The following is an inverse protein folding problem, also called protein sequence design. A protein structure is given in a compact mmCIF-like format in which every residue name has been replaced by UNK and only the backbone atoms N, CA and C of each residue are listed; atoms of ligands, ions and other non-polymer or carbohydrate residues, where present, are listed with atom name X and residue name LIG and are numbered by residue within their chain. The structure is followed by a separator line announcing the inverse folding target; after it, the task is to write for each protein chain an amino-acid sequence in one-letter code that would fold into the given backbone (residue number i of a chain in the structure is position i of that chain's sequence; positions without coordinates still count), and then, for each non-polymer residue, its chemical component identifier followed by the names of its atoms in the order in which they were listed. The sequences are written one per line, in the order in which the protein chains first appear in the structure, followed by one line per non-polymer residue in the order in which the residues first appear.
data_IF_066916661712
#
_entry.id   IF_066916661712
#
_cell.length_a   1.000
_cell.length_b   1.000
_cell.length_c   1.000
_cell.angle_alpha   90.00
_cell.angle_beta   90.00
_cell.angle_gamma   90.00
#
_symmetry.space_group_name_H-M   'P 1'
#
loop_
_entity.id
_entity.type
_entity.pdbx_description
1 polymer ?
#
# COMPACT_ATOMS: atom_id res chain seq x y z
N UNK A 1 -54.65 28.45 58.53
CA UNK A 1 -53.11 28.89 58.43
C UNK A 1 -51.99 27.87 58.37
N UNK A 2 -51.70 27.89 57.51
CA UNK A 2 -50.37 26.36 57.07
C UNK A 2 -49.39 26.83 56.27
N UNK A 3 -48.31 27.12 56.49
CA UNK A 3 -47.25 27.98 55.81
C UNK A 3 -46.52 26.42 55.19
N UNK A 4 -46.48 26.42 54.06
CA UNK A 4 -46.06 25.60 53.01
C UNK A 4 -43.97 25.61 53.15
N UNK A 5 -42.83 25.00 53.84
CA UNK A 5 -41.82 25.51 53.53
C UNK A 5 -41.46 24.85 51.93
N UNK A 6 -40.81 25.80 50.92
CA UNK A 6 -39.87 25.22 49.92
C UNK A 6 -38.80 24.72 49.60
N UNK A 7 -38.83 23.91 49.27
CA UNK A 7 -36.87 22.99 49.05
C UNK A 7 -36.64 23.13 48.27
N UNK A 8 -36.00 24.14 48.20
CA UNK A 8 -34.95 24.95 46.61
C UNK A 8 -34.14 23.31 46.42
N UNK A 9 -34.09 22.89 45.68
CA UNK A 9 -33.44 21.70 45.14
C UNK A 9 -32.32 22.36 43.86
N UNK A 10 -30.94 22.70 44.95
CA UNK A 10 -29.62 22.89 44.10
C UNK A 10 -29.26 21.29 43.54
N UNK A 11 -29.27 21.67 41.98
CA UNK A 11 -29.34 20.89 40.69
C UNK A 11 -27.30 20.85 40.36
N UNK A 12 -26.48 20.48 40.75
CA UNK A 12 -25.26 19.92 40.66
C UNK A 12 -25.40 19.63 39.16
N UNK A 13 -24.67 20.25 38.54
CA UNK A 13 -23.99 20.91 36.94
C UNK A 13 -22.85 20.03 37.06
N UNK A 14 -22.69 18.56 36.39
CA UNK A 14 -21.35 18.14 36.56
C UNK A 14 -21.20 18.41 35.21
N UNK A 15 -19.91 19.41 34.91
CA UNK A 15 -19.82 19.62 33.71
C UNK A 15 -18.69 18.51 33.22
N UNK A 16 -19.20 17.54 33.02
CA UNK A 16 -18.37 16.81 31.99
C UNK A 16 -17.36 17.06 31.21
N UNK A 17 -16.01 17.35 31.78
CA UNK A 17 -14.81 18.19 30.86
C UNK A 17 -14.43 16.97 29.99
N UNK A 18 -15.07 16.59 28.68
CA UNK A 18 -14.30 15.74 27.87
C UNK A 18 -12.97 16.23 27.46
N UNK A 19 -11.57 15.75 27.93
CA UNK A 19 -10.60 16.33 27.48
C UNK A 19 -10.30 15.34 26.30
N UNK A 20 -11.25 15.81 24.81
CA UNK A 20 -11.17 15.13 23.63
C UNK A 20 -9.62 15.37 23.31
N UNK A 21 -8.88 14.13 23.41
CA UNK A 21 -7.73 14.07 22.50
C UNK A 21 -7.68 14.55 21.04
N UNK A 22 -7.51 15.86 21.23
CA UNK A 22 -7.50 16.53 19.45
C UNK A 22 -6.92 15.73 18.71
N UNK A 23 -7.06 14.79 17.96
CA UNK A 23 -6.20 14.54 17.03
C UNK A 23 -5.95 15.48 16.17
N UNK A 24 -4.69 15.83 16.08
CA UNK A 24 -3.99 16.41 14.40
C UNK A 24 -4.66 16.62 13.64
N UNK A 25 -5.51 17.33 12.79
CA UNK A 25 -6.57 16.88 11.40
C UNK A 25 -5.29 17.01 10.13
N UNK A 26 -4.47 15.51 9.91
CA UNK A 26 -3.76 15.80 8.91
C UNK A 26 -4.84 15.64 7.49
N UNK A 27 -5.03 16.83 6.51
CA UNK A 27 -4.96 16.90 5.57
C UNK A 27 -4.00 16.30 4.26
N UNK A 28 -4.37 15.61 3.18
CA UNK A 28 -2.69 14.75 2.59
C UNK A 28 -2.59 15.93 1.35
N UNK A 29 -1.27 15.90 0.79
CA UNK A 29 -1.16 17.09 -0.20
C UNK A 29 -2.71 16.58 -1.84
N UNK A 30 -2.57 17.93 -2.33
CA UNK A 30 -3.11 17.09 -3.45
C UNK A 30 -2.61 18.00 -4.75
N UNK A 31 -2.75 16.58 -5.56
CA UNK A 31 -2.06 17.04 -7.29
C UNK A 31 -2.64 18.40 -7.51
N UNK A 32 -2.19 19.18 -8.57
CA UNK A 32 -2.64 20.63 -8.80
C UNK A 32 -3.28 20.02 -10.63
N UNK A 33 -4.60 19.82 -10.39
CA UNK A 33 -5.00 19.15 -11.67
C UNK A 33 -4.82 19.36 -13.02
N UNK A 34 -4.14 20.83 -13.25
CA UNK A 34 -3.59 21.47 -14.40
C UNK A 34 -2.09 20.87 -14.94
N UNK A 35 -1.04 20.21 -13.59
CA UNK A 35 -0.42 19.80 -14.13
C UNK A 35 0.08 19.15 -15.26
N UNK A 36 0.05 19.02 -16.26
CA UNK A 36 0.68 18.28 -17.70
C UNK A 36 1.84 17.70 -17.17
N UNK A 37 2.16 16.01 -16.91
CA UNK A 37 3.03 15.37 -16.95
C UNK A 37 3.48 14.84 -18.31
N UNK A 38 4.48 15.65 -18.64
CA UNK A 38 5.25 15.59 -20.07
C UNK A 38 6.36 14.56 -19.79
N UNK A 39 6.44 12.97 -20.73
CA UNK A 39 7.56 12.37 -20.53
C UNK A 39 7.55 12.57 -22.02
N UNK A 40 8.94 12.59 -22.35
CA UNK A 40 9.65 12.53 -23.47
C UNK A 40 9.16 11.51 -24.43
N UNK A 41 9.60 11.43 -25.34
CA UNK A 41 9.09 10.01 -26.48
C UNK A 41 10.23 9.28 -26.20
N UNK A 42 9.37 7.63 -26.37
CA UNK A 42 10.31 7.11 -26.24
C UNK A 42 10.77 5.86 -27.73
N UNK A 43 11.69 5.45 -27.24
CA UNK A 43 12.26 4.88 -28.25
C UNK A 43 11.89 3.03 -27.93
N UNK A 44 11.80 2.14 -29.71
CA UNK A 44 11.51 1.02 -29.39
C UNK A 44 9.94 0.86 -29.49
N UNK A 45 9.81 -0.87 -29.42
CA UNK A 45 8.16 -1.24 -29.74
C UNK A 45 7.10 -0.33 -28.90
N UNK A 46 6.23 -0.25 -29.40
CA UNK A 46 4.98 0.54 -29.14
C UNK A 46 4.39 -0.69 -27.47
N UNK A 47 4.83 -0.11 -26.31
CA UNK A 47 4.41 -0.63 -25.17
C UNK A 47 3.90 0.37 -24.20
N UNK A 48 2.62 -0.32 -23.14
CA UNK A 48 2.25 0.61 -22.18
C UNK A 48 3.58 0.37 -21.49
N UNK A 49 3.55 1.55 -20.08
CA UNK A 49 4.56 2.12 -18.86
C UNK A 49 3.68 1.86 -18.13
N UNK A 50 3.94 1.72 -16.77
CA UNK A 50 3.26 2.00 -15.59
C UNK A 50 4.84 1.80 -14.57
N UNK A 51 4.94 2.65 -13.82
CA UNK A 51 5.91 3.36 -12.85
C UNK A 51 5.00 3.49 -11.84
N UNK A 52 5.16 3.23 -9.92
CA UNK A 52 4.54 3.45 -8.77
C UNK A 52 5.87 3.69 -8.10
N UNK A 53 5.30 5.02 -7.79
CA UNK A 53 6.84 5.44 -6.82
C UNK A 53 6.26 6.38 -5.70
N UNK A 54 6.64 6.16 -4.23
CA UNK A 54 6.94 6.81 -3.31
C UNK A 54 7.09 7.92 -3.33
N UNK A 55 7.07 9.13 -2.64
CA UNK A 55 7.80 10.26 -2.79
C UNK A 55 7.39 11.47 -1.57
N UNK A 56 7.76 12.42 -1.79
CA UNK A 56 8.28 13.21 -0.53
C UNK A 56 7.52 14.54 -1.28
N UNK A 57 6.08 14.88 -0.68
CA UNK A 57 6.24 16.34 -0.82
C UNK A 57 6.00 17.09 0.34
N UNK A 58 6.95 18.31 0.05
CA UNK A 58 7.35 19.19 0.97
C UNK A 58 6.05 20.55 1.15
N UNK A 59 6.34 21.40 2.00
CA UNK A 59 5.77 21.63 2.66
C UNK A 59 5.30 23.03 1.65
N UNK A 60 6.59 23.59 0.82
CA UNK A 60 5.92 24.66 -0.49
C UNK A 60 5.52 24.00 -1.56
N UNK A 61 5.07 22.50 -1.58
CA UNK A 61 4.19 22.15 -2.73
C UNK A 61 5.15 21.43 -3.91
N UNK A 62 6.77 21.30 -3.51
CA UNK A 62 7.48 20.97 -4.27
C UNK A 62 7.50 19.27 -3.74
N UNK A 63 8.16 18.53 -5.07
CA UNK A 63 8.46 17.27 -5.10
C UNK A 63 10.18 16.75 -4.61
N UNK A 64 10.02 16.23 -3.41
CA UNK A 64 11.38 15.53 -2.67
C UNK A 64 11.88 14.10 -3.48
N UNK A 65 12.09 13.95 -2.12
CA UNK A 65 12.90 12.36 -2.80
C UNK A 65 11.65 11.17 -3.26
N UNK A 66 12.38 10.59 -4.59
CA UNK A 66 11.57 9.65 -5.20
C UNK A 66 11.84 8.55 -5.43
N UNK A 67 11.32 7.23 -4.91
CA UNK A 67 11.75 6.09 -4.61
C UNK A 67 10.82 5.37 -5.45
N UNK A 68 11.57 4.55 -6.45
CA UNK A 68 10.23 3.67 -7.45
C UNK A 68 10.42 2.19 -6.63
N UNK A 69 9.20 2.20 -6.33
CA UNK A 69 8.40 1.20 -5.76
C UNK A 69 8.47 -0.32 -6.43
N UNK A 70 7.98 -0.29 -7.84
CA UNK A 70 7.46 -1.11 -8.28
C UNK A 70 6.94 -0.63 -9.85
N UNK A 71 6.71 -1.66 -10.80
CA UNK A 71 6.01 -1.03 -11.93
C UNK A 71 6.32 -2.02 -13.06
N UNK A 72 6.21 -1.60 -14.29
CA UNK A 72 6.40 -2.50 -15.55
C UNK A 72 7.14 -0.94 -16.94
N UNK A 73 8.16 -1.02 -16.84
CA UNK A 73 8.97 -0.11 -17.26
C UNK A 73 9.96 -0.44 -17.46
N UNK A 74 10.83 0.43 -18.89
CA UNK A 74 11.67 0.67 -19.66
C UNK A 74 13.06 1.42 -18.56
N UNK A 75 14.20 1.18 -18.41
CA UNK A 75 15.23 2.23 -18.14
C UNK A 75 14.96 3.19 -18.87
N UNK A 76 14.86 3.93 -19.37
CA UNK A 76 14.97 4.92 -20.41
C UNK A 76 13.15 5.95 -19.78
N UNK A 77 12.27 5.00 -19.94
CA UNK A 77 10.75 5.66 -18.98
C UNK A 77 11.31 6.13 -17.80
N UNK A 78 11.93 5.06 -17.27
CA UNK A 78 11.93 5.70 -15.21
C UNK A 78 12.78 6.35 -15.55
N UNK A 79 13.37 6.98 -16.29
CA UNK A 79 14.51 7.99 -15.95
C UNK A 79 13.89 9.49 -16.42
N UNK A 80 12.94 9.22 -17.87
CA UNK A 80 12.33 10.23 -17.79
C UNK A 80 11.30 10.66 -16.63
N UNK A 81 10.26 9.74 -16.23
CA UNK A 81 9.28 9.39 -15.42
C UNK A 81 10.06 10.20 -13.91
N UNK A 82 11.08 10.01 -13.62
CA UNK A 82 11.52 10.38 -12.37
C UNK A 82 11.82 11.98 -12.36
N UNK A 83 12.12 11.97 -13.48
CA UNK A 83 12.41 13.40 -13.79
C UNK A 83 11.18 14.95 -14.10
N UNK A 84 10.46 13.55 -14.79
CA UNK A 84 9.11 14.51 -15.03
C UNK A 84 8.31 14.85 -13.67
N UNK A 85 8.28 13.77 -12.32
CA UNK A 85 7.78 13.67 -11.29
C UNK A 85 8.26 15.04 -10.44
N UNK A 86 9.66 14.86 -10.29
CA UNK A 86 10.24 15.75 -9.91
C UNK A 86 9.99 17.47 -9.73
N UNK A 87 9.15 17.48 -10.76
CA UNK A 87 8.58 18.95 -11.60
C UNK A 87 7.27 19.22 -11.35
N UNK A 88 7.00 18.22 -10.73
CA UNK A 88 5.29 18.66 -10.49
C UNK A 88 5.19 19.79 -9.24
N UNK A 89 4.04 20.06 -9.03
CA UNK A 89 3.27 20.85 -7.56
C UNK A 89 2.15 20.50 -6.97
N UNK A 90 2.10 20.41 -6.18
CA UNK A 90 1.23 19.87 -4.92
C UNK A 90 0.70 21.15 -4.22
N UNK A 91 -0.94 21.09 -4.15
CA UNK A 91 -1.12 21.85 -2.62
C UNK A 91 -0.64 21.08 -1.40
N UNK A 92 0.14 21.02 -0.39
CA UNK A 92 0.96 21.16 0.64
C UNK A 92 -0.13 20.31 1.55
N UNK A 93 0.35 19.25 1.99
CA UNK A 93 -0.67 18.38 3.57
C UNK A 93 -0.10 19.59 4.37
N UNK A 94 -1.68 19.64 5.04
CA UNK A 94 -1.50 20.48 6.36
C UNK A 94 -1.97 20.02 7.31
N UNK A 95 -1.35 20.24 8.90
CA UNK A 95 -1.53 19.47 10.37
C UNK A 95 -2.36 20.70 10.86
N UNK A 96 -3.51 20.26 10.92
CA UNK A 96 -4.73 21.65 11.67
C UNK A 96 -4.40 22.78 11.09
N UNK A 97 -4.32 22.65 9.65
CA UNK A 97 -4.35 23.85 8.92
C UNK A 97 -2.78 24.34 8.34
N UNK A 98 -1.60 24.41 9.24
CA UNK A 98 -0.05 24.48 9.28
C UNK A 98 0.29 23.72 7.95
N UNK A 99 1.26 24.06 7.05
CA UNK A 99 1.77 23.17 5.57
C UNK A 99 3.07 22.62 6.32
N UNK A 100 2.66 21.66 6.16
CA UNK A 100 4.09 20.01 6.41
C UNK A 100 4.50 19.22 5.61
N UNK A 101 5.52 18.73 5.40
CA UNK A 101 6.15 17.89 4.72
C UNK A 101 5.23 16.62 4.87
N UNK A 102 5.19 15.99 3.61
CA UNK A 102 4.54 14.58 3.52
C UNK A 102 5.00 13.43 3.08
N UNK A 103 5.61 12.58 3.72
CA UNK A 103 6.66 11.57 3.32
C UNK A 103 5.58 10.49 2.87
N UNK A 104 6.37 9.60 1.82
CA UNK A 104 5.52 7.99 1.10
C UNK A 104 3.72 8.70 0.29
N UNK A 105 4.19 9.79 0.07
CA UNK A 105 2.86 9.90 -0.49
C UNK A 105 2.78 8.82 -2.31
N UNK A 106 2.00 7.81 -2.17
CA UNK A 106 2.71 7.14 -3.12
C UNK A 106 1.51 7.93 -4.39
N UNK A 107 2.18 7.72 -6.04
CA UNK A 107 1.78 8.34 -7.18
C UNK A 107 1.82 6.95 -8.23
N UNK A 108 0.61 6.25 -8.85
CA UNK A 108 0.87 5.77 -10.21
C UNK A 108 1.03 6.43 -11.49
N UNK A 109 1.39 6.59 -12.23
CA UNK A 109 2.14 7.16 -13.50
C UNK A 109 2.01 6.29 -14.79
N UNK A 110 0.74 6.16 -15.75
CA UNK A 110 0.71 5.18 -16.50
C UNK A 110 1.16 6.11 -17.78
N UNK A 111 1.87 5.26 -18.94
CA UNK A 111 1.96 6.06 -20.53
C UNK A 111 1.61 4.78 -21.07
N UNK A 112 0.22 4.91 -22.03
CA UNK A 112 -0.11 3.84 -22.41
C UNK A 112 0.03 4.36 -23.99
N UNK A 113 0.45 3.68 -24.84
CA UNK A 113 1.08 3.30 -25.87
C UNK A 113 -0.13 2.84 -26.69
N UNK A 114 -0.88 1.44 -26.45
CA UNK A 114 -1.64 0.94 -27.33
C UNK A 114 -3.43 1.51 -26.74
N UNK A 115 -3.84 1.26 -27.93
CA UNK A 115 -5.40 1.30 -27.87
C UNK A 115 -5.99 0.36 -27.22
N UNK A 116 -5.80 -0.55 -26.75
CA UNK A 116 -6.30 -2.40 -26.05
C UNK A 116 -6.90 -1.47 -24.67
N UNK A 117 -7.73 -1.91 -24.48
CA UNK A 117 -8.32 -2.29 -23.31
C UNK A 117 -8.76 -3.67 -22.63
N UNK A 118 -8.14 -4.26 -23.14
CA UNK A 118 -7.99 -6.03 -23.02
C UNK A 118 -6.43 -6.75 -23.36
N UNK A 119 -6.33 -7.50 -22.63
CA UNK A 119 -5.61 -8.77 -23.05
C UNK A 119 -5.27 -9.18 -24.20
N UNK A 120 -4.10 -9.45 -24.82
CA UNK A 120 -3.94 -9.83 -26.18
C UNK A 120 -4.10 -11.71 -25.65
N UNK A 121 -4.94 -12.13 -27.09
CA UNK A 121 -5.51 -13.45 -27.16
C UNK A 121 -4.07 -14.58 -26.83
N UNK A 122 -2.99 -14.48 -27.74
CA UNK A 122 -1.64 -14.95 -27.32
C UNK A 122 -1.62 -15.08 -25.75
N UNK A 123 -1.17 -13.87 -24.97
CA UNK A 123 -1.26 -13.58 -23.63
C UNK A 123 -2.18 -14.10 -22.55
N UNK A 124 -3.40 -14.18 -23.00
CA UNK A 124 -4.61 -15.30 -22.35
C UNK A 124 -4.42 -16.70 -22.31
N UNK A 125 -3.84 -17.05 -23.75
CA UNK A 125 -3.62 -18.75 -23.70
C UNK A 125 -2.31 -18.75 -22.89
N UNK A 126 -1.63 -18.23 -22.57
CA UNK A 126 -0.28 -18.82 -21.73
C UNK A 126 -0.33 -18.08 -20.57
N UNK A 127 -0.74 -16.89 -20.08
CA UNK A 127 -1.47 -17.01 -18.39
C UNK A 127 -3.05 -18.24 -17.62
N UNK A 128 -3.63 -18.40 -18.92
CA UNK A 128 -4.07 -19.54 -18.43
C UNK A 128 -2.99 -20.94 -18.15
N UNK A 129 -2.12 -21.32 -18.85
CA UNK A 129 -1.34 -22.36 -18.58
C UNK A 129 -0.61 -22.00 -17.45
N UNK A 130 0.05 -20.74 -17.52
CA UNK A 130 0.52 -20.80 -15.50
C UNK A 130 -0.33 -20.95 -14.66
N UNK A 131 -1.73 -20.49 -14.74
CA UNK A 131 -2.90 -21.21 -13.71
C UNK A 131 -3.18 -22.91 -13.83
N UNK A 132 -3.03 -23.45 -14.57
CA UNK A 132 -2.92 -25.27 -14.75
C UNK A 132 -1.80 -25.30 -14.53
N UNK A 133 -0.37 -25.50 -14.30
CA UNK A 133 0.69 -25.41 -14.07
C UNK A 133 1.20 -25.32 -12.79
N UNK A 134 0.33 -24.21 -12.39
CA UNK A 134 0.02 -24.04 -10.33
C UNK A 134 -0.85 -24.80 -10.07
N UNK A 135 -1.70 -24.98 -10.47
CA UNK A 135 -2.76 -25.84 -9.94
C UNK A 135 -2.77 -27.28 -9.85
N UNK A 136 -1.94 -27.95 -11.01
CA UNK A 136 -1.36 -29.24 -10.63
C UNK A 136 -0.19 -29.34 -9.82
N UNK A 137 0.32 -28.65 -9.05
CA UNK A 137 1.49 -28.43 -8.25
C UNK A 137 2.45 -28.58 -9.26
N UNK A 138 2.84 -27.82 -10.53
CA UNK A 138 4.35 -28.07 -11.46
C UNK A 138 5.00 -26.92 -11.17
N UNK A 139 4.94 -26.44 -9.86
CA UNK A 139 5.64 -24.99 -9.86
C UNK A 139 7.00 -24.91 -10.50
N UNK A 140 7.79 -25.50 -10.93
CA UNK A 140 9.00 -24.61 -11.70
C UNK A 140 8.33 -24.80 -12.94
N UNK A 141 7.62 -25.54 -13.62
CA UNK A 141 6.92 -25.07 -15.06
C UNK A 141 6.34 -23.91 -14.94
N UNK A 142 5.49 -23.37 -14.21
CA UNK A 142 4.53 -22.76 -13.84
C UNK A 142 5.85 -21.13 -13.88
N UNK A 143 7.00 -21.46 -13.17
CA UNK A 143 7.48 -20.24 -12.87
C UNK A 143 8.66 -19.96 -14.69
N UNK A 144 8.66 -20.87 -15.06
CA UNK A 144 9.51 -20.76 -16.42
C UNK A 144 8.55 -19.87 -17.75
N UNK A 145 7.28 -20.78 -16.90
CA UNK A 145 6.74 -20.16 -18.35
C UNK A 145 6.11 -18.19 -18.18
N UNK A 146 6.16 -17.73 -16.55
CA UNK A 146 6.03 -17.08 -16.11
C UNK A 146 7.20 -15.41 -16.72
N UNK A 147 7.89 -16.48 -16.42
CA UNK A 147 10.06 -15.74 -16.66
C UNK A 147 9.80 -15.47 -18.59
N UNK A 148 8.89 -16.13 -19.56
CA UNK A 148 8.86 -15.65 -21.01
C UNK A 148 7.44 -15.27 -20.75
N UNK A 149 6.56 -15.60 -20.41
CA UNK A 149 5.45 -14.14 -20.32
C UNK A 149 5.94 -12.49 -20.13
N UNK A 150 6.81 -12.70 -18.95
CA UNK A 150 7.88 -11.17 -18.78
C UNK A 150 8.56 -10.42 -19.17
N UNK A 151 9.20 -11.78 -20.36
CA UNK A 151 10.28 -11.29 -21.00
C UNK A 151 9.31 -11.00 -22.39
N UNK A 152 8.86 -11.76 -22.81
CA UNK A 152 8.19 -11.76 -24.63
C UNK A 152 6.67 -11.37 -24.87
N UNK A 153 5.93 -11.14 -23.41
CA UNK A 153 4.11 -11.23 -23.81
C UNK A 153 3.72 -10.13 -23.05
N UNK A 154 4.40 -9.28 -22.00
CA UNK A 154 3.64 -8.16 -21.62
C UNK A 154 3.90 -7.14 -22.50
N UNK A 155 2.75 -6.30 -23.40
CA UNK A 155 2.98 -5.06 -23.91
C UNK A 155 1.86 -3.92 -23.28
N UNK A 156 1.00 -4.52 -22.07
CA UNK A 156 0.04 -3.83 -21.66
C UNK A 156 -0.05 -3.56 -20.34
N UNK A 157 -0.56 -2.57 -19.34
CA UNK A 157 -0.93 -2.69 -18.18
C UNK A 157 -1.61 -3.53 -17.58
N UNK A 158 -2.57 -4.12 -18.51
CA UNK A 158 -3.46 -4.84 -18.37
C UNK A 158 -3.02 -6.23 -17.67
N UNK A 159 -2.04 -6.92 -18.60
CA UNK A 159 -1.60 -7.82 -18.98
C UNK A 159 -0.37 -7.58 -17.41
N UNK A 160 0.06 -6.68 -17.30
CA UNK A 160 0.80 -6.93 -16.28
C UNK A 160 0.29 -7.08 -15.21
N UNK A 161 -1.48 -6.58 -15.05
CA UNK A 161 -2.06 -6.79 -13.75
C UNK A 161 -2.75 -8.30 -13.49
N UNK A 162 -2.88 -8.62 -14.99
CA UNK A 162 -3.00 -10.34 -14.84
C UNK A 162 -2.50 -10.85 -14.55
N UNK A 163 -0.81 -10.98 -15.25
CA UNK A 163 0.18 -11.78 -14.62
C UNK A 163 0.42 -11.83 -12.96
N UNK A 164 0.16 -10.43 -12.41
CA UNK A 164 0.61 -10.40 -11.03
C UNK A 164 -0.58 -11.36 -10.09
N UNK A 165 -1.77 -11.17 -10.32
CA UNK A 165 -3.06 -12.30 -9.98
C UNK A 165 -2.80 -13.65 -10.30
N UNK A 166 -2.28 -14.21 -11.16
CA UNK A 166 -1.54 -15.48 -11.21
C UNK A 166 -0.56 -15.96 -10.46
N UNK A 167 0.25 -15.08 -10.17
CA UNK A 167 1.05 -15.15 -9.56
C UNK A 167 1.61 -14.92 -7.79
N UNK A 168 -0.15 -14.64 -7.12
CA UNK A 168 -0.14 -14.93 -5.55
C UNK A 168 -0.67 -16.66 -5.49
N UNK A 169 -0.97 -17.24 -6.14
CA UNK A 169 -1.02 -18.58 -5.76
C UNK A 169 -0.22 -19.37 -6.15
N UNK A 170 0.79 -18.89 -7.37
CA UNK A 170 1.88 -19.47 -7.44
C UNK A 170 2.95 -19.37 -6.16
N UNK A 171 3.19 -17.98 -5.89
CA UNK A 171 4.12 -17.90 -4.78
C UNK A 171 3.44 -18.82 -3.25
N UNK A 172 2.34 -18.69 -2.86
CA UNK A 172 2.04 -19.21 -1.74
C UNK A 172 2.45 -20.90 -2.18
N UNK A 173 2.46 -21.19 -3.37
CA UNK A 173 2.89 -23.00 -3.71
C UNK A 173 4.22 -22.60 -2.97
N UNK A 174 4.96 -21.69 -3.33
CA UNK A 174 6.94 -21.85 -3.48
C UNK A 174 7.12 -21.18 -1.96
N UNK A 175 6.41 -21.35 -0.67
CA UNK A 175 6.65 -20.80 0.40
C UNK A 175 7.07 -19.34 0.31
N UNK A 176 6.46 -17.94 -0.95
CA UNK A 176 7.29 -16.96 -0.73
C UNK A 176 6.33 -16.11 -0.24
N UNK A 177 5.62 -16.08 0.85
CA UNK A 177 4.50 -15.11 1.20
C UNK A 177 4.82 -13.61 0.57
N UNK A 178 5.91 -13.60 0.98
CA UNK A 178 6.07 -11.57 0.52
C UNK A 178 6.42 -10.84 -0.63
N UNK A 179 6.47 -11.95 -1.70
CA UNK A 179 6.21 -11.96 -3.13
C UNK A 179 4.58 -11.91 -3.79
N UNK A 180 4.17 -13.05 -2.92
CA UNK A 180 2.94 -13.21 -3.00
C UNK A 180 1.87 -11.86 -2.53
N UNK A 181 2.47 -11.03 -1.77
CA UNK A 181 1.76 -9.89 -1.35
C UNK A 181 2.07 -8.52 -2.09
N UNK A 182 3.43 -8.61 -2.43
CA UNK A 182 3.82 -8.32 -3.67
C UNK A 182 3.19 -7.72 -5.02
N UNK A 183 3.00 -9.24 -4.98
CA UNK A 183 1.96 -9.25 -6.76
C UNK A 183 0.72 -8.85 -6.12
N UNK A 184 0.09 -9.51 -5.48
CA UNK A 184 -1.48 -8.78 -4.96
C UNK A 184 -1.62 -7.73 -5.13
N UNK A 185 -0.26 -6.81 -4.52
CA UNK A 185 -0.50 -5.24 -4.28
C UNK A 185 -0.16 -4.64 -6.27
N UNK A 186 0.27 -5.67 -6.70
CA UNK A 186 0.68 -5.25 -8.24
C UNK A 186 -0.82 -5.53 -9.00
N UNK A 187 -1.73 -6.11 -8.79
CA UNK A 187 -2.61 -6.49 -9.48
C UNK A 187 -3.96 -5.93 -8.86
N UNK A 188 -3.88 -5.41 -8.13
CA UNK A 188 -4.70 -4.38 -7.47
C UNK A 188 -4.62 -2.90 -7.26
N UNK A 189 -3.26 -2.80 -8.00
CA UNK A 189 -2.99 -1.21 -8.52
C UNK A 189 -3.82 0.13 -8.96
N UNK A 190 -4.24 0.73 -8.58
CA UNK A 190 -5.50 1.84 -9.29
C UNK A 190 -4.68 2.66 -9.85
N UNK A 191 -5.55 2.79 -11.28
CA UNK A 191 -5.00 3.26 -12.11
C UNK A 191 -5.17 5.24 -11.21
N UNK A 192 -3.71 5.65 -11.11
CA UNK A 192 -3.60 7.47 -10.92
C UNK A 192 -3.54 8.21 -11.69
N UNK A 193 -2.57 8.58 -12.19
CA UNK A 193 -2.31 9.55 -12.67
C UNK A 193 -1.86 8.98 -14.09
N UNK A 194 -2.95 9.15 -15.13
CA UNK A 194 -2.61 8.48 -16.76
C UNK A 194 -2.44 9.73 -17.55
N UNK A 195 -1.26 9.82 -18.14
CA UNK A 195 -0.80 10.28 -19.13
C UNK A 195 -1.44 9.63 -20.40
N UNK A 196 -1.72 10.13 -21.32
CA UNK A 196 -2.02 10.04 -22.76
C UNK A 196 -1.09 10.22 -24.12
N UNK A 197 -0.80 9.43 -24.63
CA UNK A 197 -0.03 10.09 -25.89
C UNK A 197 -1.12 10.30 -26.72
N UNK A 198 -0.79 11.89 -27.30
CA UNK A 198 -1.74 12.09 -28.13
C UNK A 198 -1.23 11.01 -29.76
N UNK A 199 -2.34 10.12 -30.46
CA UNK A 199 -2.38 9.84 -31.66
C UNK A 199 -3.27 10.37 -32.41
N UNK A 200 -2.45 10.99 -33.51
CA UNK A 200 -3.01 11.92 -34.55
C UNK A 200 -4.14 12.91 -34.06
N UNK A 201 -3.58 13.54 -33.41
CA UNK A 201 -4.40 15.04 -32.56
C UNK A 201 -5.52 14.72 -31.29
N UNK A 202 -6.15 13.53 -31.31
CA UNK A 202 -7.09 13.07 -30.69
C UNK A 202 -6.94 12.37 -29.28
N UNK A 203 -7.68 13.65 -28.21
CA UNK A 203 -6.94 12.28 -27.00
C UNK A 203 -8.35 11.87 -26.61
N UNK A 204 -7.47 10.44 -26.49
CA UNK A 204 -8.37 9.43 -25.44
C UNK A 204 -8.52 9.69 -24.08
N UNK A 205 -9.59 9.09 -23.78
CA UNK A 205 -9.61 9.22 -22.33
C UNK A 205 -9.50 7.59 -22.18
N UNK A 206 -8.35 6.96 -21.44
CA UNK A 206 -8.02 5.53 -21.83
C UNK A 206 -8.76 4.78 -20.65
N UNK A 207 -9.40 4.88 -19.89
CA UNK A 207 -10.27 4.86 -18.56
C UNK A 207 -11.41 5.00 -18.52
N UNK A 208 -12.29 4.56 -17.93
CA UNK A 208 -13.35 4.59 -17.66
C UNK A 208 -13.55 5.55 -16.17
N UNK A 209 -13.61 6.31 -16.21
CA UNK A 209 -13.74 7.23 -14.62
C UNK A 209 -13.84 5.84 -13.35
N UNK A 210 -15.14 5.75 -13.63
CA UNK A 210 -15.29 5.06 -12.47
C UNK A 210 -14.89 3.69 -12.55
N UNK A 211 -14.30 3.41 -13.06
CA UNK A 211 -13.43 1.92 -13.22
C UNK A 211 -11.54 2.32 -13.06
N UNK A 212 -11.04 2.86 -12.17
CA UNK A 212 -9.70 3.34 -12.21
C UNK A 212 -8.92 2.11 -11.59
N UNK A 213 -9.06 0.68 -12.07
CA UNK A 213 -8.58 -0.39 -11.86
C UNK A 213 -8.01 -1.01 -13.36
N UNK A 214 -6.97 -1.74 -13.55
CA UNK A 214 -6.09 -2.55 -14.57
C UNK A 214 -6.82 -4.27 -14.67
N UNK A 215 -8.13 -4.57 -13.70
CA UNK A 215 -8.40 -5.64 -13.31
C UNK A 215 -9.99 -5.41 -13.72
N UNK A 216 -11.04 -6.27 -14.55
CA UNK A 216 -11.94 -6.78 -14.63
C UNK A 216 -12.45 -6.97 -13.10
N UNK A 217 -13.28 -6.45 -13.16
CA UNK A 217 -14.37 -6.61 -11.39
C UNK A 217 -14.00 -7.14 -10.98
N UNK A 218 -14.88 -8.86 -11.09
CA UNK A 218 -14.44 -10.14 -11.03
C UNK A 218 -13.26 -10.67 -11.09
N UNK A 219 -12.08 -10.49 -11.65
CA UNK A 219 -10.74 -10.73 -11.18
C UNK A 219 -9.94 -9.79 -10.29
N UNK A 220 -10.57 -8.35 -10.07
CA UNK A 220 -10.02 -7.57 -9.31
C UNK A 220 -10.63 -8.15 -7.40
N UNK A 221 -11.80 -8.49 -7.43
CA UNK A 221 -12.49 -9.14 -6.54
C UNK A 221 -11.94 -10.53 -5.72
N UNK A 222 -11.53 -11.62 -6.51
CA UNK A 222 -10.65 -12.38 -6.42
C UNK A 222 -9.08 -11.56 -6.20
N UNK A 223 -8.56 -10.86 -6.73
CA UNK A 223 -7.05 -10.45 -6.82
C UNK A 223 -7.27 -9.83 -4.94
N UNK A 224 -8.20 -9.05 -4.39
CA UNK A 224 -8.17 -8.46 -3.11
C UNK A 224 -8.65 -9.37 -2.50
N UNK A 225 -9.45 -10.32 -2.42
CA UNK A 225 -9.33 -11.45 -1.28
C UNK A 225 -8.04 -12.15 -1.21
N UNK A 226 -7.50 -12.23 -2.47
CA UNK A 226 -6.20 -13.15 -2.21
C UNK A 226 -5.21 -12.16 -0.88
N UNK A 227 -5.38 -11.22 -1.63
CA UNK A 227 -4.33 -10.13 -0.78
C UNK A 227 -4.75 -10.07 0.64
N UNK A 228 -6.08 -9.63 0.97
CA UNK A 228 -6.43 -9.70 2.26
C UNK A 228 -6.40 -11.03 2.60
N UNK A 229 -5.73 -12.64 2.33
CA UNK A 229 -5.58 -13.74 3.25
C UNK A 229 -3.95 -13.57 3.24
N UNK A 230 -3.28 -13.14 2.37
CA UNK A 230 -2.04 -12.58 2.61
C UNK A 230 -1.71 -12.22 3.49
N UNK A 231 -2.10 -10.83 3.21
CA UNK A 231 -1.44 -9.75 4.35
C UNK A 231 -1.93 -10.08 5.79
N UNK A 232 -3.31 -10.99 6.03
CA UNK A 232 -3.70 -11.61 7.31
C UNK A 232 -3.12 -12.44 7.63
N UNK A 233 -2.12 -13.26 6.74
CA UNK A 233 -1.58 -14.80 7.31
C UNK A 233 -0.30 -14.26 7.69
N UNK A 234 0.46 -12.93 6.99
CA UNK A 234 1.67 -12.25 7.50
C UNK A 234 1.76 -11.15 8.81
N UNK A 235 0.39 -11.12 9.25
CA UNK A 235 0.06 -10.89 10.16
C UNK A 235 0.03 -9.06 9.70
N UNK A 236 -0.24 -8.36 9.06
CA UNK A 236 -0.15 -6.86 8.27
C UNK A 236 -1.73 -6.13 8.63
N UNK A 237 -1.97 -6.15 9.97
CA UNK A 237 -3.24 -5.75 10.37
C UNK A 237 -3.52 -4.71 9.54
N UNK A 238 -2.96 -3.60 9.39
CA UNK A 238 -3.25 -2.32 8.75
C UNK A 238 -3.61 -2.29 7.50
N UNK A 239 -2.59 -3.52 6.83
CA UNK A 239 -3.06 -3.48 4.85
C UNK A 239 -4.04 -4.55 5.04
N UNK A 240 -3.96 -5.96 5.40
CA UNK A 240 -5.47 -6.73 5.82
C UNK A 240 -6.56 -5.63 5.73
N UNK A 241 -7.14 -4.55 7.06
CA UNK A 241 -7.91 -3.86 6.97
C UNK A 241 -8.21 -2.88 5.64
N UNK A 242 -7.06 -2.37 5.55
CA UNK A 242 -7.32 -1.34 3.97
C UNK A 242 -8.06 -2.11 2.91
N UNK A 243 -7.22 -3.53 2.65
CA UNK A 243 -7.75 -4.33 1.72
C UNK A 243 -9.34 -4.80 1.93
N UNK A 244 -9.67 -5.04 2.95
CA UNK A 244 -11.20 -5.50 3.26
C UNK A 244 -12.47 -4.17 3.21
N UNK A 245 -12.02 -2.84 3.64
CA UNK A 245 -12.74 -1.47 3.64
C UNK A 245 -12.61 -1.68 1.67
N UNK A 246 -11.68 -1.95 0.63
CA UNK A 246 -11.63 -2.00 -0.28
C UNK A 246 -12.53 -2.92 -0.93
N UNK A 247 -11.79 -3.98 -0.95
CA UNK A 247 -13.25 -5.21 -0.71
C UNK A 247 -15.09 -4.67 -0.88
N UNK A 248 -14.85 -4.03 0.91
CA UNK A 248 -16.33 -4.41 0.53
C UNK A 248 -17.02 -3.07 0.12
N UNK A 249 -16.32 -2.22 -0.83
CA UNK A 249 -16.96 -1.30 -1.44
C UNK A 249 -17.27 -1.56 -2.64
N UNK A 250 -16.71 -2.67 -3.43
CA UNK A 250 -16.63 -3.29 -4.74
C UNK A 250 -17.80 -4.48 -4.57
N UNK A 251 -17.83 -5.26 -3.24
CA UNK A 251 -18.34 -6.45 -3.70
C UNK A 251 -19.39 -7.05 -2.53
N UNK A 252 -20.70 -7.18 -1.98
CA UNK A 252 -21.54 -7.53 -1.52
C UNK A 252 -20.88 -8.59 -0.29
N UNK A 253 -20.36 -8.49 0.66
CA UNK A 253 -19.70 -9.67 1.43
C UNK A 253 -20.88 -9.89 2.62
N UNK A 254 -21.49 -10.84 2.55
CA UNK A 254 -21.97 -11.95 3.59
C UNK A 254 -21.35 -11.71 4.63
N UNK A 255 -22.06 -11.71 5.87
CA UNK A 255 -21.45 -11.80 7.59
C UNK A 255 -20.71 -13.09 8.08
N UNK A 256 -21.27 -13.85 7.09
CA UNK A 256 -21.12 -15.23 7.10
C UNK A 256 -19.85 -15.42 5.75
N UNK A 257 -19.33 -14.60 5.47
CA UNK A 257 -18.48 -14.54 4.38
C UNK A 257 -16.52 -15.16 5.19
N UNK A 258 -16.24 -15.84 4.78
CA UNK A 258 -14.68 -16.08 5.62
C UNK A 258 -13.87 -14.89 5.80
N UNK A 259 -13.85 -14.32 4.96
CA UNK A 259 -12.92 -12.84 4.76
C UNK A 259 -13.38 -11.57 6.00
N UNK A 260 -14.91 -11.43 5.59
CA UNK A 260 -15.60 -10.59 7.20
C UNK A 260 -15.61 -11.61 8.58
N UNK A 261 -15.67 -12.69 8.35
CA UNK A 261 -14.83 -13.25 9.96
C UNK A 261 -14.11 -13.15 10.37
N UNK A 262 -12.91 -13.28 9.37
CA UNK A 262 -11.51 -13.25 9.66
C UNK A 262 -11.06 -11.71 9.81
N UNK A 263 -12.02 -9.83 8.98
CA UNK A 263 -11.53 -9.02 9.62
C UNK A 263 -12.09 -8.75 10.57
N UNK A 264 -13.50 -9.00 10.86
CA UNK A 264 -14.29 -8.88 12.35
C UNK A 264 -13.24 -9.50 13.28
N UNK A 265 -12.34 -10.68 13.04
CA UNK A 265 -11.22 -11.07 14.23
C UNK A 265 -10.22 -10.21 14.55
N UNK A 266 -9.27 -10.05 12.83
CA UNK A 266 -8.37 -9.01 13.21
C UNK A 266 -8.65 -7.62 13.87
N UNK A 267 -10.16 -6.99 13.45
CA UNK A 267 -10.36 -5.92 14.13
C UNK A 267 -10.27 -6.39 15.70
N UNK A 268 -10.75 -6.88 15.96
CA UNK A 268 -10.70 -7.61 18.08
C UNK A 268 -9.67 -7.59 18.12
N UNK A 269 -8.57 -8.40 17.42
CA UNK A 269 -7.15 -8.27 17.89
C UNK A 269 -6.64 -7.01 18.31
N UNK A 270 -7.00 -5.90 16.84
CA UNK A 270 -6.55 -4.55 17.24
C UNK A 270 -6.70 -3.79 18.62
N UNK A 271 -7.90 -4.22 19.09
CA UNK A 271 -8.61 -3.41 19.89
C UNK A 271 -7.91 -3.78 21.20
N UNK A 272 -8.02 -5.20 21.65
CA UNK A 272 -7.78 -6.09 22.52
C UNK A 272 -6.04 -5.38 23.27
N UNK A 273 -6.23 -5.02 24.60
CA UNK A 273 -5.08 -4.50 25.40
C UNK A 273 -4.50 -5.78 25.42
N UNK A 274 -3.98 -6.65 25.31
CA UNK A 274 -2.93 -7.91 24.55
C UNK A 274 -1.87 -7.18 23.71
N UNK A 275 -0.51 -7.52 23.62
CA UNK A 275 0.52 -7.18 22.54
C UNK A 275 -0.49 -8.26 21.58
N UNK A 276 0.57 -7.79 20.17
CA UNK A 276 0.11 -8.34 19.27
C UNK A 276 1.78 -8.45 19.06
N UNK A 277 2.28 -10.02 18.43
CA UNK A 277 3.41 -10.54 18.64
C UNK A 277 3.37 -10.73 16.72
N UNK A 278 4.17 -10.17 16.17
CA UNK A 278 4.41 -10.45 14.93
C UNK A 278 6.40 -10.73 14.43
N UNK A 279 6.43 -11.85 13.79
CA UNK A 279 6.89 -12.48 12.85
C UNK A 279 7.97 -12.14 11.76
N UNK A 280 9.14 -11.61 11.76
CA UNK A 280 9.47 -11.30 10.50
C UNK A 280 10.73 -11.80 9.77
N UNK A 281 11.15 -11.59 9.15
CA UNK A 281 12.14 -12.18 8.32
C UNK A 281 13.35 -11.07 7.32
N UNK A 282 14.38 -10.78 7.24
CA UNK A 282 14.99 -10.23 6.58
C UNK A 282 15.48 -10.66 5.39
N UNK A 283 14.36 -10.67 4.40
CA UNK A 283 15.08 -10.84 2.91
C UNK A 283 15.30 -9.98 2.14
N UNK A 284 16.15 -10.02 1.47
CA UNK A 284 16.87 -9.02 0.03
C UNK A 284 17.54 -7.90 1.19
N UNK A 285 18.35 -7.85 2.39
CA UNK A 285 18.96 -7.35 2.73
C UNK A 285 17.75 -5.75 3.95
N UNK A 286 16.23 -6.14 3.41
CA UNK A 286 15.53 -5.80 5.04
C UNK A 286 14.21 -6.52 4.81
N UNK A 287 13.82 -6.28 5.97
CA UNK A 287 12.02 -6.53 6.72
C UNK A 287 11.26 -5.14 6.22
N UNK A 288 10.14 -5.18 6.02
CA UNK A 288 9.42 -4.18 5.99
C UNK A 288 8.08 -4.56 6.83
N UNK A 289 7.78 -3.28 7.91
CA UNK A 289 6.56 -3.43 8.35
C UNK A 289 5.57 -2.40 8.80
N UNK A 290 4.45 -2.21 8.58
CA UNK A 290 3.56 -1.47 9.25
C UNK A 290 2.71 -1.43 10.39
N UNK A 291 2.82 -0.91 11.35
CA UNK A 291 2.49 -0.90 12.76
C UNK A 291 0.90 -0.68 13.01
N UNK A 292 0.27 -1.70 13.66
CA UNK A 292 -1.00 -1.30 13.91
C UNK A 292 -0.64 -0.27 14.95
N UNK A 293 0.08 -1.08 16.18
CA UNK A 293 0.23 -0.13 17.27
C UNK A 293 1.66 0.97 17.14
N UNK A 294 1.53 1.15 18.76
CA UNK A 294 2.62 2.53 18.42
C UNK A 294 4.34 2.63 19.06
N UNK A 295 3.81 1.22 20.28
CA UNK A 295 4.93 1.24 20.95
C UNK A 295 5.33 -0.47 20.66
N UNK A 296 6.70 -0.31 19.97
CA UNK A 296 7.39 -1.79 19.73
C UNK A 296 8.35 -1.96 20.51
N UNK A 297 8.30 -3.50 20.93
CA UNK A 297 9.58 -4.09 21.14
C UNK A 297 9.97 -5.37 20.44
N UNK A 298 11.27 -4.81 20.01
CA UNK A 298 12.08 -5.76 18.95
C UNK A 298 13.00 -6.33 19.83
N UNK A 299 12.82 -8.24 19.34
CA UNK A 299 13.46 -8.76 19.58
C UNK A 299 14.70 -9.48 18.35
N UNK A 300 15.43 -9.81 18.42
CA UNK A 300 16.19 -10.38 17.54
C UNK A 300 17.93 -10.73 18.06
N UNK A 301 18.05 -11.48 17.28
CA UNK A 301 20.03 -11.71 17.52
C UNK A 301 20.88 -10.96 17.62
N UNK A 302 21.40 -10.68 18.21
CA UNK A 302 22.41 -9.18 18.57
C UNK A 302 23.35 -9.87 17.32
N UNK A 303 23.24 -8.14 16.86
CA UNK A 303 23.85 -7.82 15.60
C UNK A 303 22.64 -7.93 13.86
N UNK A 304 21.84 -8.64 14.19
CA UNK A 304 21.31 -9.34 13.38
C UNK A 304 20.53 -8.19 12.42
N UNK A 305 20.17 -6.92 13.09
CA UNK A 305 19.66 -5.79 12.68
C UNK A 305 20.58 -4.27 12.97
N UNK A 306 20.71 -3.92 11.79
CA UNK A 306 21.99 -3.14 11.74
C UNK A 306 21.38 -1.48 12.32
N UNK A 307 19.79 -1.05 11.62
CA UNK A 307 19.77 -0.30 11.16
C UNK A 307 17.87 -0.26 10.80
N UNK A 308 17.14 0.93 11.63
CA UNK A 308 15.57 0.99 11.10
C UNK A 308 15.54 2.18 10.58
N UNK A 309 14.54 2.06 9.28
CA UNK A 309 14.31 3.51 8.58
C UNK A 309 12.88 3.60 9.00
N UNK A 310 12.46 4.64 9.54
CA UNK A 310 11.11 5.07 10.52
C UNK A 310 10.79 5.81 9.13
N UNK A 311 9.49 5.37 8.54
CA UNK A 311 9.01 6.26 7.54
C UNK A 311 7.38 6.63 8.16
N UNK A 312 6.94 7.72 8.19
CA UNK A 312 5.79 7.82 8.43
C UNK A 312 5.08 9.07 7.98
N UNK A 313 3.67 9.28 7.62
CA UNK A 313 3.70 10.68 6.52
C UNK A 313 3.87 12.11 6.94
N UNK A 314 4.18 12.36 8.28
CA UNK A 314 4.72 13.78 9.26
C UNK A 314 6.56 13.80 9.38
N UNK A 315 7.00 12.21 9.43
CA UNK A 315 8.15 12.25 9.91
C UNK A 315 8.89 10.96 9.39
N UNK A 316 10.45 11.37 9.25
CA UNK A 316 11.10 10.47 8.52
C UNK A 316 12.64 10.27 9.22
N UNK A 317 12.97 9.16 9.68
CA UNK A 317 14.67 9.04 9.87
C UNK A 317 15.12 7.98 9.58
N UNK A 318 16.00 7.51 9.76
CA UNK A 318 17.15 6.43 9.80
C UNK A 318 18.07 6.45 10.83
N UNK A 319 18.07 5.44 11.65
CA UNK A 319 18.44 5.61 12.84
C UNK A 319 19.14 4.06 12.71
N UNK A 320 20.53 3.94 13.83
CA UNK A 320 21.14 2.83 14.16
C UNK A 320 20.15 1.89 15.12
N UNK A 321 19.83 0.49 14.49
CA UNK A 321 19.14 -0.23 15.80
C UNK A 321 19.55 -0.49 17.24
N UNK A 322 18.69 -0.52 18.31
CA UNK A 322 19.10 -0.60 19.42
C UNK A 322 17.97 -1.51 20.01
N UNK A 323 18.50 -3.07 20.22
CA UNK A 323 17.47 -3.70 21.09
C UNK A 323 17.25 -3.73 22.62
N UNK A 324 17.93 -2.84 22.76
CA UNK A 324 17.49 -2.41 24.37
C UNK A 324 16.32 -1.43 24.90
N UNK A 325 16.07 -0.66 23.62
CA UNK A 325 14.74 0.46 23.76
C UNK A 325 14.00 -0.34 23.20
N UNK A 326 12.69 -0.05 23.54
CA UNK A 326 11.39 0.17 22.84
C UNK A 326 11.44 1.38 21.64
N UNK A 327 10.60 1.19 20.13
CA UNK A 327 10.31 1.73 19.40
C UNK A 327 9.28 2.49 19.63
N UNK A 328 9.41 3.69 20.04
CA UNK A 328 7.67 4.43 20.07
C UNK A 328 7.60 5.33 18.81
N UNK A 329 6.13 5.27 18.22
CA UNK A 329 5.51 5.89 17.52
C UNK A 329 4.91 6.92 17.83
N UNK A 330 5.24 8.35 17.66
CA UNK A 330 3.94 9.37 18.23
C UNK A 330 2.86 9.52 17.69
N UNK A 331 1.50 9.66 17.84
CA UNK A 331 0.40 9.87 17.25
C UNK A 331 0.42 11.08 15.89
N UNK A 332 1.07 11.65 16.31
CA UNK A 332 1.25 13.35 15.03
C UNK A 332 1.67 12.46 13.84
N UNK A 333 2.94 11.73 14.19
CA UNK A 333 3.51 11.52 13.02
C UNK A 333 2.79 10.77 11.96
N UNK A 334 1.32 10.32 11.98
CA UNK A 334 0.56 9.62 11.15
C UNK A 334 0.84 8.28 10.88
N UNK A 335 0.53 7.44 10.02
CA UNK A 335 0.62 5.83 9.92
C UNK A 335 2.51 6.14 9.19
N UNK A 336 3.16 5.03 10.22
CA UNK A 336 4.25 4.56 9.76
C UNK A 336 4.13 3.56 8.97
N UNK A 337 5.44 3.06 8.34
CA UNK A 337 6.48 2.03 8.20
C UNK A 337 7.56 1.79 8.74
N UNK A 338 7.89 0.73 8.95
CA UNK A 338 9.41 0.78 9.07
C UNK A 338 10.36 -0.43 7.96
N UNK A 339 11.36 0.45 7.82
CA UNK A 339 12.12 -0.95 7.71
C UNK A 339 13.61 -1.20 8.14
N UNK A 340 13.66 -2.84 8.67
CA UNK A 340 14.35 -3.23 9.41
C UNK A 340 15.44 -3.66 8.32
N UNK A 341 16.89 -2.78 8.62
CA UNK A 341 17.86 -3.39 7.52
C UNK A 341 18.83 -4.22 8.51
N UNK A 342 19.90 -6.11 7.82
CA UNK A 342 20.54 -6.19 8.65
C UNK A 342 21.29 -7.39 7.28
N UNK A 343 21.09 -8.94 8.68
CA UNK A 343 21.80 -10.01 7.62
C UNK A 343 20.34 -10.69 7.29
N UNK A 344 21.10 -11.27 6.39
CA UNK A 344 19.92 -11.74 4.95
C UNK A 344 19.41 -12.93 6.03
N UNK A 345 18.39 -13.45 5.98
CA UNK A 345 18.11 -14.94 6.85
C UNK A 345 17.77 -14.22 8.54
N UNK A 346 18.04 -13.12 8.86
CA UNK A 346 17.43 -12.72 10.57
C UNK A 346 16.27 -13.18 10.87
N UNK A 347 15.95 -13.59 11.51
CA UNK A 347 14.43 -13.75 12.02
C UNK A 347 14.12 -12.24 13.25
N UNK A 348 13.33 -11.96 12.98
CA UNK A 348 12.99 -10.56 14.01
C UNK A 348 11.88 -10.77 14.58
N UNK A 349 11.26 -11.03 15.92
CA UNK A 349 10.23 -10.80 16.70
C UNK A 349 9.33 -9.68 17.41
N UNK A 350 8.73 -8.88 16.71
CA UNK A 350 8.30 -7.66 17.32
C UNK A 350 6.47 -7.83 17.89
N UNK A 351 6.51 -7.16 19.14
CA UNK A 351 5.66 -7.22 19.76
C UNK A 351 5.05 -5.42 20.08
N UNK A 352 3.96 -5.44 19.40
CA UNK A 352 3.23 -4.73 19.85
C UNK A 352 2.43 -4.12 20.99
N UNK A 353 2.89 -2.71 21.27
CA UNK A 353 1.79 -2.45 21.99
C UNK A 353 0.95 -1.20 21.97
N UNK A 354 -0.52 -0.99 22.92
CA UNK A 354 -0.51 0.34 23.14
C UNK A 354 0.23 1.31 24.03
N UNK A 355 0.55 2.78 23.50
CA UNK A 355 1.15 3.48 24.33
C UNK A 355 0.06 3.69 25.56
N UNK A 356 0.68 3.39 26.92
CA UNK A 356 -0.28 3.78 27.88
C UNK A 356 -0.49 5.65 27.53
N UNK A 357 -1.76 5.73 28.06
CA UNK A 357 -1.77 7.33 28.54
C UNK A 357 -0.87 7.81 29.05
N UNK A 358 -0.34 9.14 28.86
CA UNK A 358 0.64 9.70 29.71
C UNK A 358 0.11 10.06 30.98
#
# INVERSE_FOLDING_TARGET
MGKSLGIAKWGLVLASVFTGVCQAQIRPPVHEADAIISIAPLHGPPRDQLIVVDMTVKKDGSVGDIDVVTGFYTDEYRSHAVLALGRLRFQPATSDGVPVDFYGYRFVLTTRKTFMTATHPAFQSEYAKVGELTQAGKVAAAEAEVQDLIKHRITTVFEYAFLNEALVPLYIKLDRPYDALRASRNATLRSGHMETEYFAGTRIKANDPNWPYFLPKDLLVNALRQRFTVAASLERFGEASATYDELRSLDELTDDDPIAVRAKDLERQSRSPEPILVHGKIEQGAWEFSPTRRLLSIQAAPGAIRTVDIECRLHKESRRFDADHDLRLPPPWGACTLAFAGDAGADIQLKEQFLSPP
#
